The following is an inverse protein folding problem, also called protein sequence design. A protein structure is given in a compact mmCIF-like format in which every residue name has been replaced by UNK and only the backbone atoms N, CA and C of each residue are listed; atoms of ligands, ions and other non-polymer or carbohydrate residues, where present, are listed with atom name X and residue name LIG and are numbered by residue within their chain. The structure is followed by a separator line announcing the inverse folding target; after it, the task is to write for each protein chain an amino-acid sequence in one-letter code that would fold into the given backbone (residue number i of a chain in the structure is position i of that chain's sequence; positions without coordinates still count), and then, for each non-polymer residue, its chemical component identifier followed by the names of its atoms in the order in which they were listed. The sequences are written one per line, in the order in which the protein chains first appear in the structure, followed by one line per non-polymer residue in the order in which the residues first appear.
data_IF_426346897193
#
_entry.id   IF_426346897193
#
_cell.length_a   1.000
_cell.length_b   1.000
_cell.length_c   1.000
_cell.angle_alpha   90.00
_cell.angle_beta   90.00
_cell.angle_gamma   90.00
#
_symmetry.space_group_name_H-M   'P 1'
#
loop_
_entity.id
_entity.type
_entity.pdbx_description
1 polymer ?
#
# COMPACT_ATOMS: atom_id res chain seq x y z
N UNK A 1 -10.75 -27.98 17.87
CA UNK A 1 -10.73 -28.12 19.32
C UNK A 1 -11.00 -27.83 20.45
N UNK A 2 -12.65 -27.61 21.06
CA UNK A 2 -13.03 -26.19 22.11
C UNK A 2 -12.46 -27.12 23.12
N UNK A 3 -11.66 -25.73 23.71
CA UNK A 3 -11.24 -25.96 25.34
C UNK A 3 -12.72 -26.31 26.09
N UNK A 4 -12.42 -27.13 27.02
CA UNK A 4 -13.48 -27.33 27.90
C UNK A 4 -12.96 -26.90 29.67
N UNK A 5 -13.69 -25.99 30.17
CA UNK A 5 -13.12 -25.50 31.45
C UNK A 5 -13.08 -26.48 32.52
N UNK A 6 -11.76 -26.53 32.68
CA UNK A 6 -11.73 -27.34 33.95
C UNK A 6 -11.46 -26.65 35.63
N UNK A 7 -12.65 -26.70 35.99
CA UNK A 7 -12.69 -26.40 37.42
C UNK A 7 -14.37 -26.59 37.81
N UNK A 8 -14.01 -27.96 39.13
CA UNK A 8 -14.96 -28.67 40.11
C UNK A 8 -15.85 -27.84 40.79
N UNK A 9 -15.77 -26.60 40.93
CA UNK A 9 -16.34 -25.85 41.93
C UNK A 9 -17.89 -25.28 41.25
N UNK A 10 -18.08 -25.77 39.80
CA UNK A 10 -19.55 -25.11 39.27
C UNK A 10 -20.58 -26.01 38.77
N UNK A 11 -20.12 -27.60 39.33
CA UNK A 11 -21.33 -28.75 39.50
C UNK A 11 -22.31 -28.92 40.27
N UNK A 12 -22.12 -28.21 41.04
CA UNK A 12 -23.38 -28.41 42.63
C UNK A 12 -24.05 -27.60 42.52
N UNK A 13 -24.38 -26.29 42.12
CA UNK A 13 -25.49 -25.77 41.81
C UNK A 13 -26.65 -25.74 40.36
N UNK A 14 -26.14 -27.22 39.95
CA UNK A 14 -26.95 -27.27 38.76
C UNK A 14 -28.55 -28.96 39.25
N UNK A 15 -28.21 -29.12 40.05
CA UNK A 15 -29.11 -30.30 40.63
C UNK A 15 -30.90 -29.88 41.29
N UNK A 16 -31.01 -28.66 41.91
CA UNK A 16 -32.07 -28.15 42.08
C UNK A 16 -33.44 -27.47 41.62
N UNK A 17 -32.89 -27.04 39.86
CA UNK A 17 -33.67 -26.41 39.29
C UNK A 17 -35.15 -27.41 38.29
N UNK A 18 -34.83 -28.46 38.42
CA UNK A 18 -35.16 -29.85 37.56
C UNK A 18 -36.70 -29.65 37.01
N UNK A 19 -37.72 -28.95 38.31
CA UNK A 19 -38.99 -29.36 38.36
C UNK A 19 -39.65 -27.55 37.17
N UNK A 20 -38.91 -26.76 37.40
CA UNK A 20 -39.71 -25.13 36.97
C UNK A 20 -38.87 -25.27 35.16
N UNK A 21 -37.80 -25.93 34.70
CA UNK A 21 -37.50 -25.83 33.26
C UNK A 21 -38.60 -26.73 32.49
N UNK A 22 -39.48 -27.18 32.94
CA UNK A 22 -40.49 -27.91 32.08
C UNK A 22 -41.84 -27.26 31.85
N UNK A 23 -41.86 -26.32 32.77
CA UNK A 23 -43.08 -25.48 32.59
C UNK A 23 -42.76 -24.03 32.27
N UNK A 24 -41.81 -23.89 32.25
CA UNK A 24 -41.25 -22.18 31.16
C UNK A 24 -41.49 -23.18 29.31
N UNK A 25 -41.30 -24.17 29.37
CA UNK A 25 -41.41 -24.57 28.06
C UNK A 25 -42.50 -24.27 27.31
N UNK A 26 -43.67 -24.53 27.78
CA UNK A 26 -45.03 -25.00 27.36
C UNK A 26 -45.81 -23.00 26.66
N UNK A 27 -44.69 -22.23 27.94
CA UNK A 27 -45.25 -20.74 28.05
C UNK A 27 -44.33 -20.16 26.88
N UNK A 28 -43.59 -20.51 26.10
CA UNK A 28 -42.10 -19.64 25.21
C UNK A 28 -42.97 -19.79 23.86
N UNK A 29 -44.17 -20.44 24.19
CA UNK A 29 -45.15 -20.92 22.42
C UNK A 29 -46.09 -19.66 22.50
N UNK A 30 -46.31 -18.90 23.33
CA UNK A 30 -47.35 -18.29 23.48
C UNK A 30 -47.19 -16.68 22.90
N UNK A 31 -47.54 -16.08 22.22
CA UNK A 31 -46.87 -14.57 21.68
C UNK A 31 -47.18 -13.63 23.25
N UNK A 32 -47.87 -13.85 23.77
CA UNK A 32 -47.79 -12.56 25.03
C UNK A 32 -46.76 -12.70 26.30
N UNK A 33 -46.06 -13.90 26.06
CA UNK A 33 -44.95 -14.53 26.39
C UNK A 33 -43.71 -13.68 26.36
N UNK A 34 -43.51 -13.43 24.56
CA UNK A 34 -42.71 -13.35 24.02
C UNK A 34 -42.98 -11.49 24.00
N UNK A 35 -44.15 -10.75 24.34
CA UNK A 35 -44.29 -9.67 24.09
C UNK A 35 -43.93 -9.38 25.57
N UNK A 36 -43.90 -9.67 26.72
CA UNK A 36 -43.60 -9.18 28.10
C UNK A 36 -42.05 -9.24 28.57
N UNK A 37 -41.32 -10.68 27.46
CA UNK A 37 -40.02 -10.76 27.55
C UNK A 37 -39.20 -9.57 26.65
N UNK A 38 -39.86 -8.71 25.57
CA UNK A 38 -38.93 -7.93 25.31
C UNK A 38 -39.19 -6.43 25.59
N UNK A 39 -40.10 -6.22 26.71
CA UNK A 39 -40.75 -5.16 27.33
C UNK A 39 -39.74 -5.08 28.67
N UNK A 40 -38.73 -6.17 28.89
CA UNK A 40 -37.59 -6.46 29.94
C UNK A 40 -36.49 -5.63 29.63
N UNK A 41 -36.31 -4.23 30.63
CA UNK A 41 -35.31 -3.67 30.67
C UNK A 41 -33.87 -4.13 30.05
N UNK A 42 -33.31 -5.61 30.60
CA UNK A 42 -31.98 -5.93 30.16
C UNK A 42 -32.76 -6.67 28.95
N UNK A 43 -33.71 -7.54 28.32
CA UNK A 43 -33.77 -7.53 26.78
C UNK A 43 -33.85 -6.34 25.96
N UNK A 44 -33.83 -5.01 26.30
CA UNK A 44 -34.02 -4.31 25.39
C UNK A 44 -32.93 -3.35 25.61
N UNK A 45 -31.76 -3.06 26.43
CA UNK A 45 -30.80 -2.79 26.35
C UNK A 45 -29.67 -3.85 25.67
N UNK A 46 -29.94 -5.21 26.03
CA UNK A 46 -29.36 -6.32 24.58
C UNK A 46 -29.58 -6.43 23.45
N UNK A 47 -30.82 -5.72 23.16
CA UNK A 47 -31.35 -5.35 21.32
C UNK A 47 -30.82 -4.28 21.13
N UNK A 48 -30.40 -3.02 21.97
CA UNK A 48 -30.43 -2.07 21.73
C UNK A 48 -29.02 -2.01 21.09
N UNK A 49 -28.10 -2.83 21.95
CA UNK A 49 -26.15 -3.27 21.99
C UNK A 49 -26.40 -4.03 20.57
N UNK A 50 -26.93 -4.75 20.09
CA UNK A 50 -27.30 -5.79 18.73
C UNK A 50 -27.30 -4.70 17.62
N UNK A 51 -28.20 -3.98 17.65
CA UNK A 51 -28.82 -3.44 16.47
C UNK A 51 -27.40 -2.13 16.54
N UNK A 52 -26.79 -1.96 17.70
CA UNK A 52 -25.64 -0.81 17.42
C UNK A 52 -24.23 -1.37 16.56
N UNK A 53 -24.36 -3.23 17.30
CA UNK A 53 -23.13 -3.87 16.64
C UNK A 53 -23.14 -4.01 15.13
N UNK A 54 -24.48 -4.69 14.61
CA UNK A 54 -25.02 -4.89 13.25
C UNK A 54 -25.15 -3.39 12.24
N UNK A 55 -25.27 -2.16 12.84
CA UNK A 55 -24.82 -0.96 12.17
C UNK A 55 -23.79 -0.94 11.86
N UNK A 56 -22.39 -1.08 13.11
CA UNK A 56 -21.24 -0.87 12.76
C UNK A 56 -20.47 -1.79 11.71
N UNK A 57 -20.82 -3.02 11.21
CA UNK A 57 -20.68 -4.26 10.99
C UNK A 57 -20.96 -3.85 9.55
N UNK A 58 -22.30 -3.10 9.39
CA UNK A 58 -22.63 -2.77 7.76
C UNK A 58 -21.69 -1.37 7.19
N UNK A 59 -21.73 -0.82 8.62
CA UNK A 59 -20.76 0.57 8.25
C UNK A 59 -19.27 -0.43 7.68
N UNK A 60 -18.65 -1.10 8.58
CA UNK A 60 -17.34 -1.65 8.50
C UNK A 60 -17.73 -2.41 6.67
N UNK A 61 -18.54 -3.28 6.01
CA UNK A 61 -18.70 -4.08 5.00
C UNK A 61 -19.18 -3.04 3.92
N UNK A 62 -19.51 -1.92 3.93
CA UNK A 62 -19.48 -0.40 2.93
C UNK A 62 -18.37 -0.21 3.41
N UNK A 63 -18.14 0.05 3.58
CA UNK A 63 -16.33 0.97 3.76
C UNK A 63 -15.46 -0.11 3.25
N UNK A 64 -15.88 -1.73 3.00
CA UNK A 64 -14.64 -2.64 1.84
C UNK A 64 -15.35 -3.20 0.94
N UNK A 65 -16.68 -2.57 0.46
CA UNK A 65 -17.07 -2.25 -0.73
C UNK A 65 -16.47 -1.39 -1.50
N UNK A 66 -16.70 -0.06 -0.84
CA UNK A 66 -16.08 1.63 -1.26
C UNK A 66 -14.63 1.45 -1.96
N UNK A 67 -14.18 0.51 -0.74
CA UNK A 67 -12.56 0.72 -1.04
C UNK A 67 -11.92 -0.07 -2.38
N UNK A 68 -12.88 -1.63 -2.53
CA UNK A 68 -12.54 -2.03 -3.03
C UNK A 68 -13.13 -1.47 -4.98
N UNK A 69 -14.40 -1.02 -4.75
CA UNK A 69 -14.68 -0.26 -5.90
C UNK A 69 -13.95 0.91 -5.93
N UNK A 70 -13.31 1.47 -5.53
CA UNK A 70 -12.09 2.78 -5.78
C UNK A 70 -10.97 2.68 -6.39
N UNK A 71 -10.53 0.80 -6.07
CA UNK A 71 -9.01 0.27 -6.23
C UNK A 71 -9.43 -0.08 -8.04
N UNK A 72 -10.97 -0.29 -8.31
CA UNK A 72 -11.54 -1.27 -9.49
C UNK A 72 -11.39 0.55 -10.71
N UNK A 73 -11.96 1.42 -10.17
CA UNK A 73 -11.83 2.58 -10.41
C UNK A 73 -10.62 3.16 -10.70
N UNK A 74 -9.75 3.16 -10.34
CA UNK A 74 -8.12 3.78 -10.73
C UNK A 74 -7.95 2.67 -11.93
N UNK A 75 -7.71 1.30 -11.17
CA UNK A 75 -7.26 0.49 -12.48
C UNK A 75 -8.50 0.59 -13.71
N UNK A 76 -9.18 1.09 -13.47
CA UNK A 76 -10.37 1.11 -15.26
C UNK A 76 -9.61 2.71 -15.63
N UNK A 77 -9.49 3.62 -14.96
CA UNK A 77 -8.99 5.18 -15.48
C UNK A 77 -7.38 4.77 -15.90
N UNK A 78 -7.14 4.44 -15.25
CA UNK A 78 -5.29 4.21 -15.66
C UNK A 78 -4.76 3.11 -17.24
N UNK A 79 -5.62 1.81 -17.16
CA UNK A 79 -6.07 1.18 -18.54
C UNK A 79 -6.13 2.33 -19.73
N UNK A 80 -7.22 2.86 -18.95
CA UNK A 80 -7.32 3.99 -20.48
C UNK A 80 -6.55 5.60 -20.82
N UNK A 81 -6.26 5.62 -19.75
CA UNK A 81 -5.24 6.77 -19.76
C UNK A 81 -3.53 5.98 -20.15
N UNK A 82 -3.65 4.98 -20.32
CA UNK A 82 -2.22 3.87 -20.72
C UNK A 82 -2.40 4.48 -22.69
N UNK A 83 -3.31 4.49 -22.78
CA UNK A 83 -3.88 5.30 -24.60
C UNK A 83 -3.90 6.33 -24.68
N UNK A 84 -3.77 7.04 -23.87
CA UNK A 84 -3.29 8.53 -24.04
C UNK A 84 -2.87 8.67 -24.67
N UNK A 85 -2.33 10.31 -25.33
CA UNK A 85 -0.92 10.98 -25.95
C UNK A 85 -0.22 10.93 -24.54
N UNK A 86 0.68 11.36 -24.18
CA UNK A 86 2.51 10.96 -23.67
C UNK A 86 2.01 12.41 -23.24
N UNK A 87 1.59 13.64 -23.68
CA UNK A 87 0.98 15.03 -22.67
C UNK A 87 0.23 14.99 -22.08
N UNK A 88 -0.91 14.38 -21.95
CA UNK A 88 -2.12 13.92 -21.06
C UNK A 88 -1.11 13.15 -20.47
N UNK A 89 -0.65 11.69 -20.07
CA UNK A 89 -0.26 11.14 -19.19
C UNK A 89 0.55 12.08 -18.31
N UNK A 90 1.54 12.92 -18.69
CA UNK A 90 2.37 13.58 -17.66
C UNK A 90 1.57 14.78 -17.10
N UNK A 91 0.11 15.17 -17.47
CA UNK A 91 -0.24 16.44 -16.93
C UNK A 91 -0.81 15.81 -15.43
N UNK A 92 -1.35 14.52 -15.56
CA UNK A 92 -2.31 13.59 -14.80
C UNK A 92 -1.62 12.75 -13.95
N UNK A 93 -0.17 12.56 -14.33
CA UNK A 93 0.08 11.53 -14.20
C UNK A 93 0.56 12.23 -11.79
N UNK A 94 0.72 13.04 -12.16
CA UNK A 94 1.07 14.03 -10.65
C UNK A 94 0.38 14.21 -10.05
N UNK A 95 -0.75 14.48 -9.74
CA UNK A 95 -2.52 14.33 -9.90
C UNK A 95 -3.11 12.87 -9.60
N UNK A 96 -2.66 12.18 -9.81
CA UNK A 96 -3.14 10.68 -10.00
C UNK A 96 -3.64 10.45 -8.67
N UNK A 97 -2.72 11.09 -7.60
CA UNK A 97 -2.32 10.30 -6.00
C UNK A 97 -3.51 11.14 -5.28
N UNK A 98 -4.35 12.06 -6.23
CA UNK A 98 -4.81 13.26 -5.07
C UNK A 98 -6.28 12.40 -5.46
N UNK A 99 -7.64 12.13 -4.44
CA UNK A 99 -8.95 11.53 -4.59
C UNK A 99 -9.48 12.48 -5.77
N UNK A 100 -9.91 13.82 -5.34
CA UNK A 100 -10.24 14.91 -6.33
C UNK A 100 -10.23 14.69 -7.89
N UNK A 101 -8.97 14.21 -7.92
CA UNK A 101 -8.22 14.18 -9.64
C UNK A 101 -9.17 12.54 -9.84
N UNK A 102 -8.60 11.86 -8.76
CA UNK A 102 -9.15 10.38 -9.62
C UNK A 102 -10.75 10.63 -9.44
N UNK A 103 -11.72 11.17 -8.59
CA UNK A 103 -12.96 11.55 -8.86
C UNK A 103 -13.36 11.92 -10.01
N UNK A 104 -12.64 13.01 -10.38
CA UNK A 104 -13.43 13.71 -11.56
C UNK A 104 -12.90 12.81 -12.65
N UNK A 105 -11.61 12.22 -12.91
CA UNK A 105 -11.40 11.18 -13.72
C UNK A 105 -12.36 10.10 -14.09
N UNK A 106 -12.58 9.71 -13.47
CA UNK A 106 -13.96 8.47 -13.43
C UNK A 106 -15.10 9.16 -13.95
N UNK A 107 -15.43 10.59 -13.79
CA UNK A 107 -16.68 11.34 -13.79
C UNK A 107 -16.43 10.71 -15.44
N UNK A 108 -15.19 11.79 -15.62
CA UNK A 108 -15.11 11.74 -17.07
C UNK A 108 -15.41 10.92 -17.90
N UNK A 109 -14.79 9.45 -17.48
CA UNK A 109 -14.95 8.06 -17.94
C UNK A 109 -15.80 7.78 -18.35
N UNK A 110 -17.04 7.68 -17.12
CA UNK A 110 -18.51 7.43 -17.37
C UNK A 110 -19.13 8.35 -18.35
N UNK A 111 -18.90 9.49 -18.74
CA UNK A 111 -19.24 10.65 -19.43
C UNK A 111 -18.77 10.28 -21.00
N UNK A 112 -17.59 9.71 -21.40
CA UNK A 112 -17.08 9.71 -22.25
C UNK A 112 -17.74 8.14 -22.95
N UNK A 113 -17.48 7.22 -22.02
CA UNK A 113 -18.52 5.96 -22.48
C UNK A 113 -20.13 6.17 -22.63
N UNK A 114 -20.55 7.35 -22.20
CA UNK A 114 -22.23 7.41 -22.13
C UNK A 114 -22.38 7.94 -23.77
N UNK A 115 -21.37 8.91 -24.04
CA UNK A 115 -20.97 9.76 -25.36
C UNK A 115 -20.48 8.81 -26.50
N UNK A 116 -20.12 7.74 -26.25
CA UNK A 116 -19.48 6.85 -27.15
C UNK A 116 -18.33 7.31 -27.41
N UNK A 117 -17.62 8.25 -26.85
CA UNK A 117 -16.01 9.10 -27.64
C UNK A 117 -15.41 8.17 -26.17
N UNK A 118 -13.59 8.34 -27.25
CA UNK A 118 -12.45 7.60 -26.51
C UNK A 118 -11.98 8.67 -24.96
N UNK A 119 -12.06 8.27 -24.09
CA UNK A 119 -11.82 8.76 -23.29
C UNK A 119 -10.33 9.85 -23.57
N UNK A 120 -9.22 9.56 -24.15
CA UNK A 120 -8.27 10.35 -24.20
C UNK A 120 -8.96 11.84 -25.29
N UNK A 121 -9.94 11.44 -26.40
CA UNK A 121 -10.90 12.65 -27.27
C UNK A 121 -11.75 13.04 -26.51
N UNK A 122 -12.21 12.95 -25.45
CA UNK A 122 -13.32 13.13 -24.03
C UNK A 122 -12.03 14.16 -23.52
N UNK A 123 -10.86 13.92 -22.60
CA UNK A 123 -9.74 14.71 -21.56
C UNK A 123 -9.34 15.64 -22.67
N UNK A 124 -9.28 15.85 -23.94
CA UNK A 124 -8.53 16.91 -24.74
C UNK A 124 -9.89 17.99 -25.42
N UNK A 125 -11.10 18.15 -24.74
CA UNK A 125 -12.42 18.71 -24.64
C UNK A 125 -11.81 20.20 -23.99
N UNK A 126 -11.72 21.51 -24.32
CA UNK A 126 -11.44 22.25 -23.77
C UNK A 126 -11.93 22.64 -22.37
N UNK A 127 -13.05 22.06 -22.30
CA UNK A 127 -14.08 22.17 -20.46
C UNK A 127 -13.25 21.78 -19.84
N UNK A 128 -13.04 20.36 -19.95
CA UNK A 128 -12.35 18.80 -18.76
C UNK A 128 -10.64 19.71 -19.12
N UNK A 129 -10.13 19.87 -20.14
CA UNK A 129 -8.58 19.94 -19.55
C UNK A 129 -8.63 21.57 -18.88
N UNK A 130 -9.54 22.42 -19.10
CA UNK A 130 -9.81 23.61 -18.41
C UNK A 130 -10.02 23.30 -16.67
N UNK A 131 -10.81 22.30 -16.49
CA UNK A 131 -10.93 21.85 -15.00
C UNK A 131 -9.81 20.78 -14.42
N UNK A 132 -9.26 20.14 -15.52
CA UNK A 132 -8.06 19.48 -14.96
C UNK A 132 -6.53 20.50 -14.77
N UNK A 133 -6.83 22.08 -15.23
CA UNK A 133 -5.65 22.98 -14.96
C UNK A 133 -6.38 23.26 -13.72
N UNK A 134 -7.37 23.58 -13.07
CA UNK A 134 -8.17 24.16 -12.21
C UNK A 134 -7.67 23.40 -11.05
N UNK A 135 -7.87 21.95 -10.80
CA UNK A 135 -7.82 20.56 -10.36
C UNK A 135 -5.96 21.28 -10.07
N UNK A 136 -4.69 21.13 -10.79
CA UNK A 136 -3.95 21.59 -10.54
C UNK A 136 -3.43 22.84 -10.19
N UNK A 137 -4.08 23.45 -10.39
CA UNK A 137 -3.68 24.84 -10.12
C UNK A 137 -4.44 25.08 -8.39
N UNK A 138 -5.32 24.06 -7.99
CA UNK A 138 -5.77 24.19 -6.72
C UNK A 138 -4.75 23.37 -5.66
N UNK A 139 -4.47 22.27 -6.10
CA UNK A 139 -3.08 21.19 -5.67
C UNK A 139 -2.20 22.45 -5.15
N UNK A 140 -1.89 23.16 -6.45
CA UNK A 140 -0.24 23.45 -5.95
C UNK A 140 -0.29 24.70 -4.94
N UNK A 141 -1.92 26.07 -5.36
CA UNK A 141 -1.46 27.29 -4.39
C UNK A 141 -2.21 26.81 -2.83
N UNK A 142 -2.46 25.35 -2.27
CA UNK A 142 -3.24 25.59 -1.29
C UNK A 142 -2.11 25.60 -0.12
N UNK A 143 -2.46 27.15 0.72
CA UNK A 143 -1.49 26.94 1.69
C UNK A 143 -0.95 25.83 2.93
N UNK A 144 -1.25 25.05 2.88
CA UNK A 144 -1.10 23.60 3.08
C UNK A 144 -1.30 22.24 1.94
N UNK A 145 -0.22 22.71 1.29
CA UNK A 145 0.01 21.88 0.17
C UNK A 145 -0.06 20.63 0.10
N UNK A 146 -0.08 19.31 0.86
CA UNK A 146 -0.59 18.32 1.09
C UNK A 146 -1.45 17.88 2.21
N UNK A 147 -1.54 18.78 3.22
CA UNK A 147 -2.45 18.76 4.65
C UNK A 147 -4.16 18.75 4.86
N UNK A 148 -4.89 19.30 3.22
CA UNK A 148 -6.23 19.19 3.92
C UNK A 148 -6.81 18.22 2.02
N UNK A 149 -6.00 17.98 1.40
CA UNK A 149 -6.13 16.75 1.01
C UNK A 149 -5.80 15.32 1.06
N UNK A 150 -6.76 14.41 1.92
CA UNK A 150 -5.82 13.47 1.88
C UNK A 150 -5.52 12.67 0.30
N UNK A 151 -4.20 12.86 0.61
CA UNK A 151 -3.24 12.00 -0.71
C UNK A 151 -3.63 10.60 0.14
N UNK A 152 -4.52 9.69 -0.42
CA UNK A 152 -4.53 8.19 -0.15
C UNK A 152 -3.26 7.41 0.14
N UNK A 153 -2.60 7.94 0.80
CA UNK A 153 -1.09 7.04 1.46
C UNK A 153 -0.78 5.57 1.05
N UNK A 154 -2.38 5.08 0.66
CA UNK A 154 -2.46 3.53 0.31
C UNK A 154 -2.64 3.54 -1.30
N UNK A 155 -2.11 4.81 -1.83
CA UNK A 155 -1.75 4.80 -3.54
C UNK A 155 -0.79 3.79 -3.73
N UNK A 156 -0.59 2.55 -3.38
CA UNK A 156 0.32 1.64 -4.19
C UNK A 156 1.61 2.46 -5.45
N UNK A 157 2.49 2.40 -4.96
CA UNK A 157 3.64 3.21 -5.72
C UNK A 157 3.93 2.50 -7.34
N UNK A 158 3.35 1.35 -6.96
CA UNK A 158 3.84 0.19 -8.16
C UNK A 158 2.80 0.20 -9.01
N UNK A 159 1.59 1.57 -9.04
CA UNK A 159 0.67 1.73 -9.88
C UNK A 159 1.17 2.70 -10.61
N UNK A 160 1.39 3.76 -10.16
CA UNK A 160 1.89 5.14 -10.46
C UNK A 160 3.33 5.05 -11.25
N UNK A 161 4.21 4.06 -10.48
CA UNK A 161 5.59 4.06 -11.51
C UNK A 161 5.40 2.96 -12.55
N UNK A 162 4.15 2.35 -13.20
CA UNK A 162 3.84 1.38 -14.42
C UNK A 162 3.39 2.95 -14.77
N UNK A 163 2.56 3.79 -14.63
CA UNK A 163 2.24 5.14 -15.82
C UNK A 163 3.37 5.49 -16.19
N UNK A 164 4.38 5.70 -15.06
CA UNK A 164 5.45 6.54 -15.79
C UNK A 164 6.46 5.90 -16.43
N UNK A 165 6.36 4.53 -16.24
CA UNK A 165 7.82 3.91 -16.94
C UNK A 165 7.26 3.89 -18.74
N UNK A 166 5.84 3.05 -18.49
CA UNK A 166 5.48 3.06 -19.90
C UNK A 166 5.38 3.99 -20.60
N UNK A 167 4.80 5.60 -20.06
CA UNK A 167 5.12 6.84 -20.77
C UNK A 167 5.90 7.48 -21.59
N UNK A 168 7.31 6.54 -21.07
CA UNK A 168 8.51 6.87 -21.04
C UNK A 168 9.87 6.25 -22.53
N UNK A 169 8.81 5.11 -22.21
CA UNK A 169 8.77 3.65 -23.47
C UNK A 169 8.80 4.63 -25.06
N UNK A 170 9.43 5.17 -25.27
CA UNK A 170 9.50 5.46 -26.96
C UNK A 170 9.50 4.03 -27.76
N UNK A 171 8.27 3.78 -28.33
CA UNK A 171 8.58 2.35 -29.18
C UNK A 171 10.27 2.54 -30.53
N UNK A 172 11.74 2.10 -30.15
CA UNK A 172 12.48 1.87 -30.59
C UNK A 172 13.72 2.37 -30.48
N UNK A 173 13.96 2.37 -29.00
CA UNK A 173 14.83 2.07 -27.84
C UNK A 173 14.94 0.31 -27.81
N UNK A 174 16.26 0.28 -28.52
CA UNK A 174 16.88 -1.16 -27.65
C UNK A 174 16.80 -1.32 -26.42
N UNK A 175 16.45 -1.91 -25.68
CA UNK A 175 16.50 -2.75 -24.23
C UNK A 175 16.93 -1.79 -23.64
N UNK A 176 16.58 -0.31 -23.09
CA UNK A 176 17.00 0.78 -22.55
C UNK A 176 16.35 1.00 -21.10
N UNK A 177 16.76 0.42 -20.20
CA UNK A 177 16.71 1.14 -19.08
C UNK A 177 16.06 2.65 -18.58
N UNK A 178 14.95 2.90 -18.49
CA UNK A 178 14.32 3.94 -18.34
C UNK A 178 15.26 5.20 -18.08
N UNK A 179 15.44 6.52 -18.49
CA UNK A 179 16.41 7.41 -18.53
C UNK A 179 16.96 7.29 -16.95
N UNK A 180 18.03 7.62 -16.48
CA UNK A 180 18.41 6.84 -15.39
C UNK A 180 18.31 8.33 -14.20
N UNK A 181 16.91 8.42 -13.46
CA UNK A 181 16.22 9.18 -12.87
C UNK A 181 16.95 9.97 -11.36
N UNK A 182 18.19 9.21 -11.86
CA UNK A 182 18.91 9.08 -10.32
C UNK A 182 19.38 10.62 -10.24
N UNK A 183 18.91 11.38 -9.15
CA UNK A 183 19.63 12.62 -8.74
C UNK A 183 20.85 12.51 -8.57
N UNK A 184 21.18 13.64 -9.63
CA UNK A 184 22.34 13.46 -9.54
C UNK A 184 23.18 14.47 -8.83
N UNK A 185 24.32 14.41 -8.10
CA UNK A 185 24.77 14.84 -6.52
C UNK A 185 26.10 15.40 -6.83
N UNK A 186 26.71 16.38 -6.12
CA UNK A 186 28.06 16.71 -6.12
C UNK A 186 28.51 16.07 -5.00
N UNK A 187 30.05 16.16 -4.90
CA UNK A 187 30.79 15.59 -4.25
C UNK A 187 30.22 15.63 -2.91
N UNK A 188 30.03 16.90 -2.47
CA UNK A 188 29.83 16.71 -0.72
C UNK A 188 28.44 16.24 -0.70
N UNK A 189 27.22 16.56 -1.53
CA UNK A 189 26.29 16.03 -1.65
C UNK A 189 26.29 14.16 -1.34
N UNK A 190 26.60 13.67 -2.19
CA UNK A 190 26.49 12.47 -2.22
C UNK A 190 27.21 11.58 -1.31
N UNK A 191 28.52 12.09 -0.38
CA UNK A 191 28.85 11.97 0.92
C UNK A 191 28.48 12.06 2.19
N UNK A 192 27.32 12.72 1.87
CA UNK A 192 26.12 12.90 2.98
C UNK A 192 25.37 11.25 2.80
N UNK A 193 25.11 10.97 1.30
CA UNK A 193 24.26 9.63 0.91
C UNK A 193 25.22 8.08 1.06
N UNK A 194 26.60 8.76 1.48
CA UNK A 194 27.40 7.44 1.60
C UNK A 194 27.20 7.03 3.36
N UNK A 195 27.46 8.15 4.08
CA UNK A 195 27.39 8.48 5.70
C UNK A 195 25.98 8.01 5.95
N UNK A 196 25.21 8.61 5.49
CA UNK A 196 23.51 7.49 5.85
C UNK A 196 23.48 6.32 5.44
N UNK A 197 23.56 6.17 4.55
CA UNK A 197 23.95 4.78 4.06
C UNK A 197 24.93 3.98 4.38
N UNK A 198 25.86 4.31 5.13
CA UNK A 198 26.53 3.54 6.26
C UNK A 198 25.75 3.10 7.74
N UNK A 199 24.88 4.74 7.94
CA UNK A 199 24.19 4.18 9.28
C UNK A 199 23.54 3.27 9.32
N UNK A 200 22.35 3.37 7.94
CA UNK A 200 21.43 2.78 8.22
C UNK A 200 21.64 0.97 8.04
N UNK A 201 23.23 0.58 7.06
CA UNK A 201 23.82 -0.09 7.54
C UNK A 201 24.27 -0.98 8.62
N UNK A 202 24.69 -0.17 9.70
CA UNK A 202 25.22 -0.30 10.65
C UNK A 202 23.95 -0.52 11.57
N UNK A 203 23.12 0.18 11.75
CA UNK A 203 21.84 -0.16 12.41
C UNK A 203 20.99 -1.41 11.91
N UNK A 204 21.03 -1.66 10.80
CA UNK A 204 20.89 -2.80 10.38
C UNK A 204 21.51 -4.32 11.07
N UNK A 205 22.67 -3.92 10.74
CA UNK A 205 23.60 -4.95 11.35
C UNK A 205 23.36 -5.20 12.73
N UNK A 206 23.30 -4.07 13.55
CA UNK A 206 22.92 -4.03 14.98
C UNK A 206 21.34 -5.32 15.56
N UNK A 207 20.46 -4.35 14.39
CA UNK A 207 19.56 -5.60 14.63
C UNK A 207 19.35 -6.68 14.51
N UNK A 208 20.41 -7.13 13.07
CA UNK A 208 20.04 -8.45 12.66
C UNK A 208 21.16 -9.49 13.61
N UNK A 209 22.25 -8.91 14.39
CA UNK A 209 22.95 -9.39 15.66
C UNK A 209 21.53 -9.45 17.14
N UNK A 210 21.16 -9.10 17.07
CA UNK A 210 19.63 -9.09 18.28
C UNK A 210 18.59 -10.05 17.69
N UNK A 211 19.30 -10.65 16.95
CA UNK A 211 18.39 -11.50 16.09
C UNK A 211 16.52 -11.04 15.78
N UNK A 212 16.96 -9.32 16.06
CA UNK A 212 15.79 -8.75 15.63
C UNK A 212 15.61 -8.57 13.29
N UNK A 213 15.28 -9.72 12.78
CA UNK A 213 14.97 -10.03 11.82
C UNK A 213 14.19 -9.20 10.69
N UNK A 214 13.04 -8.45 11.47
CA UNK A 214 12.37 -7.60 10.75
C UNK A 214 12.77 -6.33 10.79
N UNK A 215 13.37 -5.69 11.86
CA UNK A 215 14.25 -4.53 12.49
C UNK A 215 15.01 -4.20 11.44
N UNK A 216 15.92 -5.57 10.99
CA UNK A 216 17.26 -5.61 10.25
C UNK A 216 16.80 -5.48 8.47
N UNK A 217 15.84 -5.95 8.32
CA UNK A 217 15.27 -6.07 7.22
C UNK A 217 14.78 -4.67 6.36
N UNK A 218 14.09 -4.59 7.48
CA UNK A 218 13.17 -3.28 7.41
C UNK A 218 14.39 -1.67 6.90
N UNK A 219 15.52 -1.82 7.72
CA UNK A 219 16.45 -1.04 7.43
C UNK A 219 17.07 -1.41 6.12
N UNK A 220 17.28 -2.07 6.08
CA UNK A 220 18.17 -2.66 4.72
C UNK A 220 16.83 -2.16 3.46
N UNK A 221 15.95 -1.72 3.90
CA UNK A 221 14.46 -1.83 2.74
C UNK A 221 14.93 -0.29 2.79
N UNK A 222 15.10 0.06 3.69
CA UNK A 222 15.34 2.32 3.77
C UNK A 222 16.51 2.48 2.48
N UNK A 223 17.81 1.26 2.94
CA UNK A 223 19.04 1.48 2.50
C UNK A 223 19.17 1.28 1.06
N UNK A 224 18.20 0.49 0.21
CA UNK A 224 17.60 0.07 -1.07
C UNK A 224 17.34 0.93 -1.53
N UNK A 225 16.00 1.60 -1.02
CA UNK A 225 15.22 2.75 -1.72
C UNK A 225 15.85 3.76 -1.44
N UNK A 226 17.09 4.45 -0.69
CA UNK A 226 17.22 5.40 -0.91
C UNK A 226 18.64 5.65 -1.91
N UNK A 227 19.50 4.08 -1.99
CA UNK A 227 21.02 4.45 -2.35
C UNK A 227 20.79 4.70 -4.26
N UNK A 228 19.49 3.56 -4.35
CA UNK A 228 19.31 3.41 -5.92
C UNK A 228 18.50 4.80 -6.25
N UNK A 229 18.32 5.71 -5.59
CA UNK A 229 17.75 6.75 -6.40
C UNK A 229 19.15 8.12 -6.81
N UNK A 230 20.30 8.00 -6.37
CA UNK A 230 21.42 9.05 -6.28
C UNK A 230 22.22 8.06 -7.32
N UNK A 231 23.24 9.16 -8.14
CA UNK A 231 24.16 9.24 -8.41
C UNK A 231 25.38 10.08 -8.28
N UNK A 232 26.72 10.42 -7.99
CA UNK A 232 27.68 11.46 -8.09
C UNK A 232 27.72 12.08 -9.75
N UNK A 233 28.40 12.89 -9.89
CA UNK A 233 28.43 13.43 -11.35
C UNK A 233 29.42 12.36 -12.07
N UNK A 234 29.72 12.97 -13.37
CA UNK A 234 30.18 11.61 -14.23
C UNK A 234 31.69 11.54 -14.01
N UNK A 235 32.25 12.44 -13.67
CA UNK A 235 33.85 12.51 -13.09
C UNK A 235 34.08 12.38 -11.86
N UNK A 236 33.25 12.04 -10.70
CA UNK A 236 33.50 11.36 -9.41
C UNK A 236 33.19 9.79 -9.60
N UNK A 237 33.99 9.41 -10.35
CA UNK A 237 33.83 7.87 -10.42
C UNK A 237 34.37 6.97 -9.01
N UNK A 238 35.15 7.26 -8.11
CA UNK A 238 35.46 6.54 -7.05
C UNK A 238 33.84 6.81 -6.23
N UNK A 239 33.56 8.08 -5.90
CA UNK A 239 32.05 7.83 -5.47
C UNK A 239 30.93 6.70 -5.81
N UNK A 240 30.91 7.16 -7.25
CA UNK A 240 30.35 6.19 -7.23
C UNK A 240 30.25 4.84 -7.73
N UNK A 241 31.95 4.50 -7.40
CA UNK A 241 31.87 3.40 -7.41
C UNK A 241 32.06 3.14 -6.27
N UNK A 242 32.04 3.63 -4.17
CA UNK A 242 31.43 3.34 -3.45
C UNK A 242 29.90 3.50 -2.91
N UNK A 243 29.24 4.16 -3.71
CA UNK A 243 27.63 4.28 -3.80
C UNK A 243 27.13 2.53 -4.40
N UNK A 244 27.55 2.20 -5.56
CA UNK A 244 27.29 1.07 -6.21
C UNK A 244 27.88 -0.60 -4.75
N UNK A 245 28.98 0.21 -4.08
CA UNK A 245 29.64 -1.12 -3.41
C UNK A 245 28.40 -0.39 -1.82
N UNK A 246 28.07 0.08 -1.62
CA UNK A 246 27.51 -0.01 -0.11
C UNK A 246 25.56 -0.10 -0.91
N UNK A 247 25.32 0.21 -1.75
CA UNK A 247 24.01 -0.50 -2.45
C UNK A 247 23.62 -1.77 -2.29
N UNK A 248 24.84 -2.53 -3.25
CA UNK A 248 24.85 -3.96 -3.12
C UNK A 248 25.29 -4.58 -1.88
N UNK A 249 26.10 -3.63 -0.47
CA UNK A 249 26.28 -4.78 0.56
C UNK A 249 24.56 -4.36 1.46
N UNK A 250 24.17 -3.31 1.66
CA UNK A 250 22.02 -3.23 1.70
C UNK A 250 21.54 -4.57 0.98
N UNK A 251 21.98 -4.58 -0.18
CA UNK A 251 20.89 -5.48 -1.11
C UNK A 251 21.40 -6.59 -0.62
N UNK A 252 22.61 -7.31 -0.14
CA UNK A 252 22.91 -8.31 0.43
C UNK A 252 22.35 -8.76 1.87
N UNK A 253 22.34 -8.13 2.65
CA UNK A 253 21.89 -8.06 3.82
C UNK A 253 20.31 -8.06 3.62
N UNK A 254 19.66 -7.33 2.85
CA UNK A 254 18.26 -7.54 2.39
C UNK A 254 18.06 -8.65 2.53
N UNK A 255 18.57 -9.40 1.49
CA UNK A 255 18.18 -10.61 1.21
C UNK A 255 18.27 -11.84 1.87
N UNK A 256 19.58 -11.39 3.12
CA UNK A 256 20.28 -12.31 4.33
C UNK A 256 18.88 -12.75 5.58
N UNK A 257 18.37 -10.89 5.53
CA UNK A 257 17.48 -10.75 6.94
C UNK A 257 16.05 -11.41 6.02
N UNK A 258 15.60 -11.45 4.51
CA UNK A 258 14.40 -12.04 4.27
C UNK A 258 14.48 -13.62 4.24
N UNK A 259 15.52 -14.09 3.52
CA UNK A 259 15.48 -15.49 4.13
C UNK A 259 15.38 -16.20 5.68
N UNK A 260 16.12 -15.39 6.37
CA UNK A 260 15.61 -15.62 8.44
C UNK A 260 14.06 -15.68 8.60
N UNK A 261 13.43 -14.95 7.61
CA UNK A 261 12.14 -14.62 7.79
C UNK A 261 11.12 -15.37 7.24
N UNK A 262 11.77 -16.31 6.17
CA UNK A 262 11.56 -17.40 5.59
C UNK A 262 10.38 -16.41 4.23
N UNK A 263 10.98 -14.93 3.57
CA UNK A 263 10.55 -14.29 2.93
C UNK A 263 11.11 -14.74 1.52
N UNK A 264 11.18 -15.35 0.70
CA UNK A 264 11.78 -16.38 -0.24
C UNK A 264 12.15 -15.49 -1.36
N UNK A 265 10.76 -14.87 -1.93
CA UNK A 265 10.77 -14.10 -2.93
C UNK A 265 11.59 -12.64 -2.55
N UNK A 266 11.44 -12.26 -2.03
CA UNK A 266 11.91 -10.75 -1.01
C UNK A 266 13.53 -10.71 -1.50
N UNK A 267 14.19 -12.33 -0.80
CA UNK A 267 15.82 -12.50 -0.99
C UNK A 267 15.89 -12.32 -1.95
N UNK A 268 15.39 -13.60 -3.26
CA UNK A 268 15.35 -13.74 -4.59
C UNK A 268 15.87 -12.12 -5.12
N UNK A 269 14.50 -11.65 -5.06
CA UNK A 269 14.69 -10.14 -5.67
C UNK A 269 16.00 -9.34 -5.22
N UNK A 270 16.39 -8.87 -3.93
CA UNK A 270 17.43 -8.53 -3.31
C UNK A 270 18.88 -9.13 -4.33
N UNK A 271 18.88 -10.45 -3.86
CA UNK A 271 20.02 -10.93 -4.89
C UNK A 271 20.36 -11.00 -6.43
N UNK A 272 19.43 -10.88 -7.03
CA UNK A 272 19.17 -10.17 -8.35
C UNK A 272 19.78 -8.88 -8.28
N UNK A 273 18.80 -8.06 -7.86
CA UNK A 273 19.37 -6.87 -7.93
C UNK A 273 20.73 -6.78 -7.43
N UNK A 274 21.13 -7.32 -6.46
CA UNK A 274 23.05 -7.11 -6.65
C UNK A 274 23.57 -7.99 -7.13
N UNK A 275 23.15 -8.76 -7.90
CA UNK A 275 23.81 -9.31 -9.25
C UNK A 275 23.74 -8.52 -10.22
N UNK A 276 22.85 -7.65 -10.36
CA UNK A 276 22.99 -6.36 -11.55
C UNK A 276 24.29 -5.46 -11.28
N UNK A 277 24.31 -5.38 -9.84
CA UNK A 277 25.58 -4.42 -9.44
C UNK A 277 26.96 -5.12 -9.72
N UNK A 278 27.06 -6.18 -9.44
CA UNK A 278 28.29 -6.89 -9.75
C UNK A 278 27.75 -8.63 -9.56
N UNK A 279 27.75 -8.60 -11.42
CA UNK A 279 27.85 -10.32 -11.44
C UNK A 279 28.41 -11.25 -10.98
N UNK A 280 29.73 -11.08 -10.25
CA UNK A 280 30.01 -12.46 -9.72
C UNK A 280 29.93 -11.96 -8.12
N UNK A 281 28.97 -11.17 -7.46
CA UNK A 281 28.86 -11.34 -6.20
C UNK A 281 28.36 -12.92 -5.55
N UNK A 282 29.63 -13.67 -4.99
CA UNK A 282 29.13 -14.78 -4.35
C UNK A 282 28.41 -15.35 -3.46
N UNK A 283 28.05 -13.88 -3.03
CA UNK A 283 27.01 -14.14 -1.45
C UNK A 283 25.58 -13.74 -2.22
N UNK A 284 25.30 -12.97 -3.10
CA UNK A 284 24.48 -13.17 -4.42
C UNK A 284 23.96 -13.81 -4.81
N UNK A 285 24.70 -15.09 -5.16
CA UNK A 285 24.48 -16.23 -6.24
C UNK A 285 23.81 -17.25 -5.31
N UNK A 286 25.01 -17.45 -3.65
CA UNK A 286 24.52 -18.51 -2.65
C UNK A 286 23.29 -18.22 -2.34
N UNK A 287 22.62 -16.68 -1.86
CA UNK A 287 21.20 -16.79 -1.68
C UNK A 287 20.66 -16.40 -2.38
N UNK A 288 20.08 -16.67 -3.94
CA UNK A 288 19.61 -16.93 -4.50
C UNK A 288 19.12 -18.48 -4.92
N UNK A 289 20.08 -19.05 -5.08
CA UNK A 289 19.90 -20.77 -4.91
C UNK A 289 19.05 -21.13 -3.93
#
# INVERSE_FOLDING_TARGET
KYLAPSSPRSAALLRSCGSSARAMAKDVRKPEFWNKFMQRPEVQVAMKKKLKYESYAEQAQRTKVDKLERKQHRYDIMHELMQCATNVKHLISPMFRYKITQQYLWKVLCEARKEGLLFCDKLRQPQVYHRLMAIKAEITAGPYGVAGWQAEEEVEEDLMDKMVVEADCIPGGIDGEAPDRKQVLDRREIQGVLDFGQQIKTEGNEAFVNENWEGALTRYCQGDEMLKNFRAEPHLQKENKELKTMHRACLNNKANAALKMDQWQTAIRAADAALKLKHDDEKALFRKD
#
